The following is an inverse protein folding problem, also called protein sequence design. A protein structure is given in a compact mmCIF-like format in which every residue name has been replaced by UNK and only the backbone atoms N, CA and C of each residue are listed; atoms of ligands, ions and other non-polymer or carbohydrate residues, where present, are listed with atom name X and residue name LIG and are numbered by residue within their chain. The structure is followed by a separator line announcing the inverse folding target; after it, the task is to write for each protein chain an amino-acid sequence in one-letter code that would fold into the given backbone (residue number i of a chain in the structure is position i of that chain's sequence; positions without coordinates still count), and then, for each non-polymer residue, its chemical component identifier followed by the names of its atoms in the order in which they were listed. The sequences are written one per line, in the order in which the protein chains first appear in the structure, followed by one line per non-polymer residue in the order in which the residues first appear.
data_IF_126266698448
#
_entry.id   IF_126266698448
#
_cell.length_a   1.000
_cell.length_b   1.000
_cell.length_c   1.000
_cell.angle_alpha   90.00
_cell.angle_beta   90.00
_cell.angle_gamma   90.00
#
_symmetry.space_group_name_H-M   'P 1'
#
loop_
_entity.id
_entity.type
_entity.pdbx_description
1 polymer ?
#
# COMPACT_ATOMS: atom_id res chain seq x y z
N UNK A 1 -20.43 0.09 -16.47
CA UNK A 1 -20.05 1.10 -15.24
C UNK A 1 -18.74 0.51 -15.27
N UNK A 2 -17.70 1.17 -15.94
CA UNK A 2 -15.85 0.70 -15.34
C UNK A 2 -15.75 1.11 -14.17
N UNK A 3 -15.44 0.14 -13.32
CA UNK A 3 -15.49 0.17 -12.00
C UNK A 3 -13.99 0.10 -11.61
N UNK A 4 -13.54 1.12 -10.98
CA UNK A 4 -12.02 0.67 -10.17
C UNK A 4 -12.46 0.14 -8.83
N UNK A 5 -11.06 -0.55 -8.27
CA UNK A 5 -10.90 -1.23 -7.36
C UNK A 5 -11.87 -0.65 -6.01
N UNK A 6 -11.11 0.49 -5.74
CA UNK A 6 -12.03 1.08 -4.24
C UNK A 6 -13.02 1.60 -4.84
N UNK A 7 -13.73 1.72 -5.65
CA UNK A 7 -15.11 1.88 -6.38
C UNK A 7 -15.70 0.85 -5.71
N UNK A 8 -15.44 -0.52 -5.91
CA UNK A 8 -16.16 -1.86 -5.44
C UNK A 8 -16.16 -1.59 -4.14
N UNK A 9 -14.82 -1.55 -3.78
CA UNK A 9 -15.00 -2.17 -2.20
C UNK A 9 -15.38 -0.57 -1.49
N UNK A 10 -15.73 0.28 -1.73
CA UNK A 10 -16.58 1.51 -1.36
C UNK A 10 -17.86 0.88 -0.98
N UNK A 11 -18.63 0.60 -2.48
CA UNK A 11 -19.83 -0.14 -2.55
C UNK A 11 -20.22 -1.00 -1.83
N UNK A 12 -19.35 -2.02 -1.56
CA UNK A 12 -19.47 -3.28 -0.40
C UNK A 12 -19.52 -2.65 0.61
N UNK A 13 -18.87 -1.62 0.90
CA UNK A 13 -18.59 -1.15 3.06
C UNK A 13 -20.55 -0.54 3.03
N UNK A 14 -20.59 0.40 1.84
CA UNK A 14 -21.71 0.93 2.07
C UNK A 14 -23.07 -0.19 1.73
N UNK A 15 -23.18 -1.14 1.39
CA UNK A 15 -23.95 -2.26 1.46
C UNK A 15 -24.21 -3.93 2.40
N UNK A 16 -22.96 -3.68 2.92
CA UNK A 16 -22.66 -4.72 4.17
C UNK A 16 -22.41 -4.12 5.34
N UNK A 17 -21.80 -1.96 5.76
CA UNK A 17 -20.97 -1.97 6.70
C UNK A 17 -20.28 -3.07 7.74
N UNK A 18 -21.67 -3.74 8.78
CA UNK A 18 -21.30 -4.47 9.59
C UNK A 18 -20.77 -6.31 9.27
N UNK A 19 -20.38 -6.57 8.08
CA UNK A 19 -20.17 -7.57 7.67
C UNK A 19 -18.64 -7.67 8.26
N UNK A 20 -17.87 -8.59 8.07
CA UNK A 20 -16.13 -9.02 8.09
C UNK A 20 -16.11 -8.48 6.63
N UNK A 21 -14.91 -7.93 6.68
CA UNK A 21 -14.17 -7.76 5.85
C UNK A 21 -12.64 -8.63 5.41
N UNK A 22 -11.82 -8.22 6.46
CA UNK A 22 -10.74 -8.83 6.86
C UNK A 22 -10.49 -9.47 8.14
N UNK A 23 -9.72 -11.12 8.16
CA UNK A 23 -9.65 -11.76 8.86
C UNK A 23 -7.96 -11.98 9.06
N UNK A 24 -7.61 -11.52 9.77
CA UNK A 24 -5.59 -12.31 10.09
C UNK A 24 -6.05 -12.80 11.61
N UNK A 25 -5.20 -14.11 11.44
CA UNK A 25 -5.25 -14.51 13.21
C UNK A 25 -6.86 -14.30 13.82
N UNK A 26 -6.44 -13.63 14.85
CA UNK A 26 -7.54 -13.33 15.78
C UNK A 26 -8.47 -11.81 15.43
N UNK A 27 -7.42 -11.31 14.38
CA UNK A 27 -8.54 -9.82 14.50
C UNK A 27 -9.44 -9.87 13.41
N UNK A 28 -10.62 -9.25 13.25
CA UNK A 28 -11.59 -9.20 12.41
C UNK A 28 -11.61 -7.87 12.21
N UNK A 29 -11.92 -7.81 10.81
CA UNK A 29 -12.10 -6.12 10.23
C UNK A 29 -13.15 -6.35 9.82
N UNK A 30 -14.23 -5.37 9.80
CA UNK A 30 -15.68 -5.08 9.50
C UNK A 30 -15.67 -3.98 8.07
N UNK A 31 -16.26 -4.09 6.98
CA UNK A 31 -16.12 -3.60 5.94
C UNK A 31 -16.09 -1.93 5.78
N UNK A 32 -16.51 -1.36 7.11
CA UNK A 32 -16.73 0.16 7.51
C UNK A 32 -15.34 0.67 7.87
N UNK A 33 -14.70 -0.45 9.08
CA UNK A 33 -13.70 0.23 9.48
C UNK A 33 -12.76 -0.41 8.64
N UNK A 34 -12.61 -1.00 7.67
CA UNK A 34 -11.90 -1.12 6.52
C UNK A 34 -11.87 -0.14 5.70
N UNK A 35 -13.32 0.62 5.33
CA UNK A 35 -12.99 1.74 4.33
C UNK A 35 -12.50 2.80 5.35
N UNK A 36 -12.88 3.31 6.24
CA UNK A 36 -12.63 4.45 7.25
C UNK A 36 -10.59 4.32 7.15
N UNK A 37 -10.35 3.50 7.86
CA UNK A 37 -8.76 3.17 7.82
C UNK A 37 -7.91 3.51 6.68
N UNK A 38 -8.44 2.51 5.49
CA UNK A 38 -8.36 3.02 4.05
C UNK A 38 -8.13 4.00 4.03
N UNK A 39 -9.20 4.87 4.29
CA UNK A 39 -9.56 6.36 3.82
C UNK A 39 -8.40 7.35 4.40
N UNK A 40 -8.42 7.04 5.57
CA UNK A 40 -7.44 7.70 7.20
C UNK A 40 -5.89 7.76 5.95
N UNK A 41 -5.48 6.43 5.76
CA UNK A 41 -3.81 5.92 5.05
C UNK A 41 -3.88 6.49 4.06
N UNK A 42 -5.08 6.73 2.80
CA UNK A 42 -5.37 7.58 1.86
C UNK A 42 -5.06 9.37 2.03
N UNK A 43 -5.20 9.79 3.07
CA UNK A 43 -5.33 11.20 3.62
C UNK A 43 -3.26 10.94 3.86
N UNK A 44 -3.09 10.32 4.72
CA UNK A 44 -1.78 10.18 4.68
C UNK A 44 -0.78 10.39 3.64
N UNK A 45 -0.84 9.23 2.84
CA UNK A 45 -0.43 9.64 1.42
C UNK A 45 -0.67 11.33 0.63
N UNK A 46 -1.59 11.18 0.50
CA UNK A 46 -2.07 12.83 -0.22
C UNK A 46 -1.43 13.56 0.44
N UNK A 47 -1.14 13.60 1.71
CA UNK A 47 -0.67 14.80 2.37
C UNK A 47 1.44 14.34 1.97
N UNK A 48 1.86 13.80 1.65
CA UNK A 48 3.29 13.07 1.66
C UNK A 48 3.19 13.71 0.04
N UNK A 49 2.06 13.47 -0.55
CA UNK A 49 2.51 14.39 -1.93
C UNK A 49 2.64 13.27 -2.87
N UNK A 50 1.66 12.47 -2.72
CA UNK A 50 0.90 11.11 -3.95
C UNK A 50 -0.26 11.40 -4.20
N UNK A 51 -0.67 11.17 -5.57
CA UNK A 51 -1.97 11.66 -6.24
C UNK A 51 -1.87 10.22 -7.41
N UNK A 52 -3.09 10.48 -7.86
CA UNK A 52 -3.48 9.55 -9.37
C UNK A 52 -1.88 9.03 -9.97
N UNK A 53 -2.08 7.84 -10.28
CA UNK A 53 -0.96 6.93 -10.65
C UNK A 53 0.74 6.83 -9.83
N UNK A 54 0.51 7.59 -8.50
CA UNK A 54 1.47 7.53 -7.78
C UNK A 54 1.64 5.92 -7.60
N UNK A 55 3.33 5.16 -7.49
CA UNK A 55 3.06 4.40 -6.98
C UNK A 55 3.94 3.73 -5.71
N UNK A 56 3.36 2.71 -4.81
CA UNK A 56 3.52 2.70 -3.25
C UNK A 56 3.92 1.27 -3.34
N UNK A 57 4.79 0.68 -3.21
CA UNK A 57 5.19 -0.34 -2.40
C UNK A 57 4.81 -1.16 -1.38
N UNK A 58 4.66 -2.21 -1.42
CA UNK A 58 3.74 -3.09 -0.15
C UNK A 58 5.34 -4.31 0.30
N UNK A 59 6.13 -3.72 1.40
CA UNK A 59 6.99 -5.09 1.30
C UNK A 59 6.68 -5.52 2.79
N UNK A 60 5.36 -6.24 2.79
CA UNK A 60 4.95 -6.03 4.58
C UNK A 60 4.71 -8.16 4.15
N UNK A 61 4.10 -8.54 5.04
CA UNK A 61 3.70 -9.68 5.20
C UNK A 61 2.06 -9.98 5.02
N UNK A 62 1.54 -10.79 4.96
CA UNK A 62 0.18 -11.26 4.75
C UNK A 62 -0.54 -10.89 6.32
N UNK A 63 -0.97 -9.31 6.62
CA UNK A 63 -1.60 -8.71 7.37
C UNK A 63 -2.76 -8.05 7.19
N UNK A 64 -3.70 -7.36 8.17
CA UNK A 64 -4.50 -6.58 7.78
C UNK A 64 -4.17 -5.57 7.00
N UNK A 65 -3.05 -5.06 7.64
CA UNK A 65 -2.25 -3.58 7.47
C UNK A 65 -1.83 -3.69 5.88
N UNK A 66 -1.62 -4.45 5.16
CA UNK A 66 -1.04 -4.69 3.84
C UNK A 66 -2.34 -4.28 2.63
N UNK A 67 -3.53 -5.21 3.29
CA UNK A 67 -5.13 -4.82 2.81
C UNK A 67 -5.34 -3.18 3.09
N UNK A 68 -5.41 -2.92 4.08
CA UNK A 68 -5.39 -1.43 4.58
C UNK A 68 -4.90 -0.38 3.67
N UNK A 69 -3.12 -0.75 3.57
CA UNK A 69 -2.64 0.04 2.92
C UNK A 69 -2.71 -0.17 1.58
N UNK A 70 -2.61 -1.05 0.57
CA UNK A 70 -3.44 -1.35 -0.64
C UNK A 70 -4.82 -0.80 -1.22
N UNK A 71 -5.75 -0.83 -0.11
CA UNK A 71 -6.90 0.01 -0.51
C UNK A 71 -6.96 1.32 -0.72
N UNK A 72 -6.22 2.11 0.60
CA UNK A 72 -5.63 3.13 0.53
C UNK A 72 -4.67 3.99 -0.55
N UNK A 73 -4.20 2.93 -1.37
CA UNK A 73 -3.46 3.65 -2.45
C UNK A 73 -4.42 3.70 -3.89
N UNK A 74 -5.20 2.41 -4.08
CA UNK A 74 -6.84 2.60 -4.65
C UNK A 74 -7.04 3.66 -4.36
N UNK A 75 -7.52 4.36 -3.45
CA UNK A 75 -8.64 5.17 -2.71
C UNK A 75 -7.96 6.80 -3.49
N UNK A 76 -6.29 6.95 -3.39
CA UNK A 76 -5.47 7.93 -3.94
C UNK A 76 -5.64 8.16 -5.48
N UNK A 77 -6.30 6.78 -6.17
CA UNK A 77 -6.05 6.41 -7.61
C UNK A 77 -4.72 6.13 -8.26
N UNK A 78 -3.98 5.92 -7.14
CA UNK A 78 -2.49 5.32 -6.96
C UNK A 78 -2.19 3.51 -7.14
N UNK A 79 -1.23 3.21 -7.54
CA UNK A 79 -0.74 1.39 -8.16
C UNK A 79 -0.24 1.01 -6.93
N UNK A 80 -0.72 0.29 -6.16
CA UNK A 80 0.13 -0.38 -5.14
C UNK A 80 0.83 -1.80 -5.91
N UNK A 81 2.14 -1.59 -5.36
CA UNK A 81 3.36 -2.24 -6.37
C UNK A 81 3.76 -3.58 -4.19
N UNK A 82 2.86 -5.02 -5.15
CA UNK A 82 3.62 -6.12 -4.40
C UNK A 82 5.12 -6.50 -4.42
N UNK A 83 5.64 -6.13 -3.03
CA UNK A 83 6.57 -6.56 -2.90
C UNK A 83 6.94 -7.60 -1.98
N UNK A 84 8.26 -8.50 -2.51
CA UNK A 84 7.72 -9.67 -2.23
C UNK A 84 8.82 -9.45 -0.74
N UNK A 85 8.76 -9.79 0.30
CA UNK A 85 9.48 -9.86 2.10
C UNK A 85 10.10 -10.13 1.99
N UNK A 86 11.04 -11.65 1.00
CA UNK A 86 12.31 -12.08 0.96
C UNK A 86 12.84 -11.29 0.41
N UNK A 87 12.75 -10.55 -0.19
CA UNK A 87 13.90 -9.29 -0.88
C UNK A 87 15.20 -9.25 -0.10
N UNK A 88 15.90 -9.15 -0.68
CA UNK A 88 17.46 -8.40 0.02
C UNK A 88 17.37 -6.82 -0.60
N UNK A 89 18.39 -6.29 -0.45
CA UNK A 89 18.74 -4.80 -0.28
C UNK A 89 18.70 -4.59 -2.01
N UNK A 90 19.62 -5.27 -2.66
CA UNK A 90 19.89 -5.17 -4.01
C UNK A 90 18.66 -5.35 -4.87
N UNK A 91 17.48 -6.43 -4.47
CA UNK A 91 16.48 -6.53 -5.03
C UNK A 91 15.15 -5.81 -4.82
N UNK A 92 15.53 -5.11 -3.52
CA UNK A 92 14.39 -4.20 -2.81
C UNK A 92 14.20 -2.44 -3.80
N UNK A 93 16.10 -2.19 -4.12
CA UNK A 93 16.75 -0.99 -4.55
C UNK A 93 16.16 -1.61 -6.42
N UNK A 94 16.01 -2.37 -6.77
CA UNK A 94 15.81 -2.51 -8.32
C UNK A 94 14.69 -2.08 -8.38
N UNK A 95 13.98 -3.01 -7.18
CA UNK A 95 12.45 -3.22 -7.87
C UNK A 95 11.24 -1.96 -7.44
N UNK A 96 11.90 -0.97 -6.32
CA UNK A 96 11.22 0.01 -5.72
C UNK A 96 11.78 1.00 -6.73
N UNK A 97 12.80 1.10 -7.82
CA UNK A 97 13.29 2.41 -8.34
C UNK A 97 12.46 2.01 -9.75
N UNK A 98 12.59 0.59 -10.28
CA UNK A 98 12.20 0.16 -11.50
C UNK A 98 10.51 0.64 -11.79
N UNK A 99 9.94 0.81 -10.28
CA UNK A 99 8.41 0.33 -10.48
C UNK A 99 8.03 2.33 -10.23
N UNK A 100 9.11 2.88 -10.12
CA UNK A 100 9.13 4.64 -9.97
C UNK A 100 8.24 4.81 -8.60
N UNK A 101 8.84 3.96 -7.38
CA UNK A 101 7.80 3.76 -6.49
C UNK A 101 7.81 5.04 -5.42
N UNK A 102 7.07 5.61 -4.83
CA UNK A 102 6.70 7.27 -4.21
C UNK A 102 6.77 6.99 -2.85
N UNK A 103 5.93 6.13 -2.31
CA UNK A 103 6.03 5.47 -0.75
C UNK A 103 6.52 3.45 -0.91
N UNK A 104 6.92 3.75 0.41
CA UNK A 104 6.92 1.99 0.77
C UNK A 104 6.04 2.00 1.98
N UNK A 105 5.79 0.91 2.15
CA UNK A 105 4.69 0.26 3.26
C UNK A 105 6.01 -0.78 3.81
N UNK A 106 6.36 -1.27 5.32
CA UNK A 106 6.70 -2.09 5.66
C UNK A 106 7.26 -2.62 6.84
N UNK A 107 6.76 -3.80 7.81
CA UNK A 107 6.89 -4.03 9.03
C UNK A 107 8.11 -3.85 9.62
N UNK A 108 7.97 -3.31 11.10
CA UNK A 108 8.99 -3.08 11.76
C UNK A 108 9.99 -3.87 12.11
N UNK A 109 10.20 -5.12 11.51
CA UNK A 109 11.12 -6.57 11.22
C UNK A 109 12.34 -6.17 10.48
N UNK A 110 11.45 -5.30 9.45
CA UNK A 110 12.42 -4.95 8.00
C UNK A 110 13.40 -3.64 8.18
N UNK A 111 12.89 -3.08 9.59
CA UNK A 111 14.04 -1.78 9.79
C UNK A 111 15.21 -1.25 9.28
N UNK A 112 16.07 -2.08 9.54
CA UNK A 112 17.37 -2.36 9.24
C UNK A 112 17.74 -2.41 7.66
N UNK A 113 16.67 -3.00 7.05
CA UNK A 113 17.04 -3.04 5.60
C UNK A 113 16.16 -1.98 4.81
N UNK A 114 15.03 -1.03 5.54
CA UNK A 114 14.96 -0.27 4.69
C UNK A 114 15.85 1.04 5.22
N UNK A 115 16.49 1.12 6.21
CA UNK A 115 17.47 2.17 6.49
C UNK A 115 18.79 1.83 5.46
N UNK A 116 19.27 0.86 5.34
CA UNK A 116 20.21 0.23 4.33
C UNK A 116 20.08 0.88 2.93
N UNK A 117 18.76 0.96 2.60
CA UNK A 117 18.65 1.22 1.09
C UNK A 117 17.84 2.66 0.86
N UNK A 118 17.18 3.65 2.34
CA UNK A 118 16.79 4.10 1.91
C UNK A 118 17.38 5.99 1.37
N UNK A 119 18.77 5.79 1.47
CA UNK A 119 19.75 6.81 0.84
C UNK A 119 19.77 6.51 -0.94
N UNK A 120 19.49 5.15 -0.92
CA UNK A 120 19.81 4.68 -3.03
C UNK A 120 18.34 5.08 -3.26
N UNK A 121 17.42 5.05 -3.11
CA UNK A 121 16.11 5.68 -3.11
C UNK A 121 15.64 6.81 -3.53
N UNK A 122 16.30 7.86 -3.90
CA UNK A 122 15.80 9.48 -2.98
C UNK A 122 13.77 10.06 -4.17
N UNK A 123 13.52 8.93 -4.63
CA UNK A 123 12.44 9.28 -5.37
C UNK A 123 11.41 8.71 -4.13
N UNK A 124 11.10 8.09 -3.10
CA UNK A 124 10.68 7.86 -2.68
C UNK A 124 10.32 8.88 -1.59
N UNK A 125 9.02 9.39 -1.41
CA UNK A 125 8.59 10.98 -0.24
C UNK A 125 8.11 10.15 0.82
N UNK A 126 7.93 8.74 1.45
CA UNK A 126 7.55 8.40 2.74
C UNK A 126 7.57 7.40 3.16
N UNK A 127 8.17 6.39 3.76
CA UNK A 127 8.31 5.23 4.23
C UNK A 127 7.33 5.42 5.86
N UNK A 128 6.69 3.80 5.54
CA UNK A 128 5.21 4.24 6.11
C UNK A 128 5.98 2.49 6.95
N UNK A 129 6.30 2.43 8.57
CA UNK A 129 6.22 1.45 9.14
C UNK A 129 4.75 0.83 9.96
N UNK A 130 4.95 -0.18 9.78
CA UNK A 130 4.38 -0.83 10.32
C UNK A 130 4.53 -1.78 11.48
N UNK A 131 3.65 -1.51 13.26
CA UNK A 131 4.05 -2.62 13.79
C UNK A 131 3.91 -3.83 13.88
N UNK A 132 4.95 -4.65 14.28
CA UNK A 132 5.08 -6.31 14.61
C UNK A 132 5.76 -6.56 15.87
N UNK A 133 5.79 -5.77 16.90
CA UNK A 133 6.23 -6.29 18.10
C UNK A 133 7.69 -5.96 17.86
N UNK A 134 8.36 -5.76 16.76
CA UNK A 134 9.98 -5.80 16.50
C UNK A 134 10.38 -4.43 17.01
N UNK A 135 11.59 -3.99 17.30
CA UNK A 135 12.44 -2.68 17.26
C UNK A 135 12.61 -2.29 16.34
N UNK A 136 11.87 -1.15 16.19
CA UNK A 136 12.43 -0.05 15.11
C UNK A 136 13.98 0.55 14.44
N UNK A 137 14.95 0.30 13.40
CA UNK A 137 15.59 0.53 13.15
C UNK A 137 15.93 2.10 12.26
N UNK A 138 15.04 2.37 11.99
CA UNK A 138 14.36 3.32 10.61
C UNK A 138 13.79 4.54 11.40
N UNK A 139 14.23 5.81 11.80
CA UNK A 139 13.70 6.76 12.28
C UNK A 139 12.99 7.77 11.79
N UNK A 140 13.11 8.01 10.28
CA UNK A 140 12.59 8.84 9.31
C UNK A 140 11.07 8.28 9.19
N UNK A 141 10.30 7.20 9.31
CA UNK A 141 9.44 6.62 9.06
C UNK A 141 8.08 6.69 9.89
N UNK A 142 7.25 7.55 9.17
CA UNK A 142 5.87 7.68 9.64
C UNK A 142 5.14 5.85 10.38
N UNK A 143 4.65 6.00 11.21
CA UNK A 143 3.74 4.94 11.90
C UNK A 143 2.78 4.92 11.70
N UNK A 144 2.40 3.69 11.28
CA UNK A 144 0.99 3.01 10.22
C UNK A 144 -0.18 3.48 11.68
N UNK A 145 0.10 2.95 13.34
CA UNK A 145 -1.15 2.84 13.83
C UNK A 145 -1.13 4.36 14.12
N UNK A 146 -0.02 5.29 14.15
CA UNK A 146 -0.40 7.03 14.58
C UNK A 146 -0.57 7.38 13.30
N UNK A 147 -0.60 6.91 12.44
CA UNK A 147 -1.58 8.11 11.00
C UNK A 147 -3.07 7.68 11.19
N UNK A 148 -3.36 6.15 11.44
CA UNK A 148 -4.63 5.58 11.88
C UNK A 148 -5.60 6.44 13.14
N UNK A 149 -4.84 6.92 13.93
CA UNK A 149 -5.08 8.38 14.81
C UNK A 149 -5.20 9.17 14.46
N UNK A 150 -3.90 9.94 14.13
CA UNK A 150 -3.84 11.70 13.88
C UNK A 150 -4.46 11.74 12.17
N UNK A 151 -5.02 10.95 11.18
CA UNK A 151 -5.61 11.59 10.43
C UNK A 151 -6.86 11.25 9.88
N UNK A 152 -7.34 12.33 9.14
CA UNK A 152 -9.09 12.25 9.30
C UNK A 152 -9.38 11.47 8.03
N UNK A 153 -10.26 10.78 8.09
CA UNK A 153 -10.68 9.90 6.48
C UNK A 153 -10.62 10.72 5.32
N UNK A 154 -10.16 10.94 4.24
CA UNK A 154 -9.77 11.07 2.75
C UNK A 154 -11.64 10.60 2.41
N UNK A 155 -12.19 11.87 1.94
CA UNK A 155 -13.36 11.72 1.07
C UNK A 155 -13.44 11.20 -0.13
N UNK A 156 -14.42 10.55 -0.78
CA UNK A 156 -14.12 9.73 -2.17
C UNK A 156 -14.29 10.71 -3.25
N UNK A 157 -13.10 10.13 -4.41
CA UNK A 157 -13.10 11.27 -4.90
C UNK A 157 -13.32 10.21 -6.40
N UNK A 158 -13.46 10.59 -7.35
CA UNK A 158 -13.43 10.21 -8.87
C UNK A 158 -12.35 9.08 -9.46
N UNK A 159 -11.82 7.95 -9.75
CA UNK A 159 -11.02 7.67 -10.32
C UNK A 159 -10.84 7.27 -11.68
N UNK A 160 -9.97 7.17 -12.11
CA UNK A 160 -9.86 6.78 -13.61
C UNK A 160 -9.98 5.45 -14.02
N UNK A 161 -10.55 4.35 -14.32
CA UNK A 161 -10.69 3.11 -14.86
C UNK A 161 -9.54 2.30 -15.53
N UNK A 162 -9.17 3.27 -16.36
CA UNK A 162 -7.90 3.34 -16.79
C UNK A 162 -6.33 3.34 -16.01
N UNK A 163 -6.71 3.56 -14.75
CA UNK A 163 -5.57 3.35 -13.91
C UNK A 163 -4.75 2.10 -13.67
N UNK A 164 -3.83 1.76 -13.97
CA UNK A 164 -3.15 0.85 -14.11
C UNK A 164 -3.37 0.40 -12.64
N UNK A 165 -3.36 -1.62 -12.51
CA UNK A 165 -2.56 -2.56 -11.72
C UNK A 165 -1.43 -2.92 -11.95
N UNK A 166 -0.74 -3.01 -11.32
CA UNK A 166 0.79 -3.89 -11.12
C UNK A 166 1.25 -4.74 -10.53
N UNK A 167 1.34 -6.18 -11.17
CA UNK A 167 2.41 -7.10 -10.38
C UNK A 167 3.33 -7.53 -11.15
N UNK A 168 4.45 -7.78 -9.62
CA UNK A 168 5.87 -8.20 -10.18
C UNK A 168 6.05 -9.73 -9.93
N UNK A 169 5.97 -10.11 -11.12
CA UNK A 169 6.40 -11.99 -11.49
C UNK A 169 7.94 -12.09 -11.59
N UNK A 170 8.40 -12.86 -10.57
CA UNK A 170 9.97 -13.17 -10.93
C UNK A 170 9.86 -14.44 -12.40
N UNK A 171 10.24 -13.93 -13.14
CA UNK A 171 10.50 -15.08 -14.67
C UNK A 171 11.85 -16.02 -13.82
N UNK A 172 11.39 -16.90 -14.59
CA UNK A 172 12.49 -18.20 -14.61
C UNK A 172 14.31 -17.67 -14.97
N UNK A 173 14.04 -16.35 -15.83
CA UNK A 173 15.40 -16.15 -16.39
C UNK A 173 15.84 -14.26 -15.83
N UNK A 174 15.87 -14.15 -14.56
CA UNK A 174 15.84 -12.87 -14.46
C UNK A 174 15.17 -11.87 -13.87
N UNK A 175 15.45 -10.40 -13.13
CA UNK A 175 14.64 -9.54 -12.18
C UNK A 175 13.65 -9.80 -12.14
N UNK A 176 12.61 -9.36 -11.38
CA UNK A 176 11.23 -9.61 -11.68
C UNK A 176 10.54 -8.24 -13.04
N UNK A 177 9.68 -8.52 -12.88
CA UNK A 177 9.10 -7.76 -14.70
C UNK A 177 7.70 -7.19 -14.25
N UNK A 178 7.20 -5.88 -13.69
CA UNK A 178 5.63 -5.45 -14.01
C UNK A 178 5.21 -5.88 -14.96
N UNK A 179 4.13 -6.87 -14.54
CA UNK A 179 2.65 -6.76 -15.85
C UNK A 179 1.67 -5.68 -15.49
N UNK A 180 1.53 -4.85 -16.23
CA UNK A 180 0.42 -3.76 -16.00
C UNK A 180 -1.13 -4.54 -16.70
N UNK A 181 -2.01 -4.57 -15.98
CA UNK A 181 -3.78 -4.26 -16.57
C UNK A 181 -4.30 -2.84 -15.89
N UNK A 182 -5.20 -2.80 -16.76
CA UNK A 182 -6.27 -1.64 -16.42
C UNK A 182 -7.52 -2.23 -15.23
N UNK A 183 -7.60 -1.45 -14.48
CA UNK A 183 -8.44 -1.96 -13.15
C UNK A 183 -9.94 -1.70 -13.70
N UNK A 184 -10.02 -1.51 -15.50
CA UNK A 184 -11.83 -0.91 -15.70
C UNK A 184 -11.62 -2.49 -16.80
N UNK A 185 -10.88 -3.62 -16.71
CA UNK A 185 -10.96 -4.58 -17.74
C UNK A 185 -10.76 -5.62 -17.09
N UNK A 186 -11.09 -5.67 -15.61
CA UNK A 186 -11.50 -7.04 -14.70
C UNK A 186 -12.63 -7.26 -14.43
#
# INVERSE_FOLDING_TARGET
MNLDFASVWEMISDIIPDNQALICEDEVILWKDYDIQSSKIATALSNAGLSANSKAGLYLNNSNEYLIGQNAIFKIGGVPINVNYRYVAEELIYLLDNSDSEAVFYHACYSSRIKEIADSLPNIKVWIEVADGSVSQYKDALKFEELLESCDPMERIHRDPNTIYMLYTVGTTGMPKGVMYKQGEF
#
